data_IF_268888517463
#
_entry.id   IF_268888517463
#
_cell.length_a   1.000
_cell.length_b   1.000
_cell.length_c   1.000
_cell.angle_alpha   90.00
_cell.angle_beta   90.00
_cell.angle_gamma   90.00
#
_symmetry.space_group_name_H-M   'P 1'
#
loop_
_entity.id
_entity.type
_entity.pdbx_description
1 polymer ?
#
# COMPACT_ATOMS: atom_id res chain seq x y z
N UNK A 1 -17.82 22.13 -6.06
CA UNK A 1 -16.43 20.96 -6.75
C UNK A 1 -17.37 19.70 -6.48
N UNK A 2 -17.65 18.98 -7.78
CA UNK A 2 -18.72 18.03 -8.07
C UNK A 2 -17.04 17.10 -7.53
N UNK A 3 -17.76 16.30 -6.27
CA UNK A 3 -16.57 15.23 -6.07
C UNK A 3 -16.91 14.18 -7.23
N UNK A 4 -15.65 12.74 -7.23
CA UNK A 4 -15.51 11.79 -7.73
C UNK A 4 -16.31 10.78 -7.51
N UNK A 5 -17.25 10.63 -6.83
CA UNK A 5 -17.92 9.80 -6.30
C UNK A 5 -19.47 9.49 -7.04
N UNK A 6 -19.49 8.07 -7.68
CA UNK A 6 -20.32 8.11 -8.71
C UNK A 6 -22.14 8.98 -8.16
N UNK A 7 -22.61 9.01 -9.27
CA UNK A 7 -23.92 9.96 -8.85
C UNK A 7 -24.79 8.86 -8.66
N UNK A 8 -24.44 8.28 -9.71
CA UNK A 8 -25.75 7.02 -10.14
C UNK A 8 -24.81 5.06 -9.10
N UNK A 9 -24.97 4.74 -8.54
CA UNK A 9 -24.55 3.46 -8.26
C UNK A 9 -24.99 2.19 -9.19
N UNK A 10 -24.37 1.34 -9.44
CA UNK A 10 -24.99 0.27 -10.15
C UNK A 10 -26.26 -1.01 -9.31
N UNK A 11 -27.02 -1.15 -9.77
CA UNK A 11 -28.16 -1.80 -9.46
C UNK A 11 -27.74 -3.35 -8.66
N UNK A 12 -27.19 -3.86 -7.43
CA UNK A 12 -26.54 -4.64 -7.66
C UNK A 12 -27.88 -5.71 -6.97
N UNK A 13 -27.50 -6.81 -7.41
CA UNK A 13 -28.55 -8.48 -7.05
C UNK A 13 -27.99 -8.82 -6.13
N UNK A 14 -28.67 -9.11 -5.30
CA UNK A 14 -28.02 -10.56 -4.32
C UNK A 14 -28.45 -11.52 -5.58
N UNK A 15 -26.66 -12.39 -5.15
CA UNK A 15 -26.60 -13.89 -5.94
C UNK A 15 -26.48 -14.99 -4.59
N UNK A 16 -26.27 -16.17 -5.32
CA UNK A 16 -26.19 -17.36 -4.58
C UNK A 16 -24.65 -16.65 -3.59
N UNK A 17 -23.80 -16.12 -4.11
CA UNK A 17 -22.44 -15.73 -3.14
C UNK A 17 -22.33 -14.38 -2.67
N UNK A 18 -23.22 -13.15 -2.94
CA UNK A 18 -22.56 -12.19 -2.57
C UNK A 18 -24.46 -11.53 -2.20
N UNK A 19 -24.63 -10.78 -1.17
CA UNK A 19 -25.76 -9.65 -1.00
C UNK A 19 -25.52 -8.15 -1.83
N UNK A 20 -26.89 -7.63 -1.89
CA UNK A 20 -26.94 -7.12 -2.73
C UNK A 20 -26.34 -5.47 -2.19
N UNK A 21 -26.16 -5.45 -0.52
CA UNK A 21 -24.48 -4.60 -0.29
C UNK A 21 -23.11 -4.75 -0.82
N UNK A 22 -23.14 -5.67 -1.48
CA UNK A 22 -21.76 -6.54 -2.00
C UNK A 22 -21.18 -7.30 -1.12
N UNK A 23 -21.69 -7.15 0.55
CA UNK A 23 -20.84 -8.65 1.44
C UNK A 23 -20.61 -10.24 1.09
N UNK A 24 -20.18 -10.88 0.66
CA UNK A 24 -20.27 -12.33 0.87
C UNK A 24 -20.32 -12.96 1.32
N UNK A 25 -21.24 -13.75 1.14
CA UNK A 25 -22.26 -14.66 1.91
C UNK A 25 -21.25 -15.37 2.82
N UNK A 26 -21.88 -16.31 3.95
CA UNK A 26 -20.98 -17.10 4.90
C UNK A 26 -19.82 -18.36 4.67
N UNK A 27 -20.37 -19.08 3.00
CA UNK A 27 -20.01 -19.94 2.43
C UNK A 27 -18.58 -19.27 1.81
N UNK A 28 -19.03 -17.94 1.08
CA UNK A 28 -18.12 -17.74 0.24
C UNK A 28 -16.82 -16.78 0.93
N UNK A 29 -17.00 -16.50 1.90
CA UNK A 29 -16.55 -15.84 2.99
C UNK A 29 -15.94 -16.73 3.67
N UNK A 30 -15.62 -17.57 4.14
CA UNK A 30 -15.29 -18.82 4.76
C UNK A 30 -14.05 -19.30 4.21
N UNK A 31 -14.55 -20.13 2.63
CA UNK A 31 -13.50 -19.69 1.21
C UNK A 31 -12.60 -18.91 0.94
N UNK A 32 -12.96 -17.51 1.32
CA UNK A 32 -12.09 -16.41 0.89
C UNK A 32 -11.37 -15.87 2.16
N UNK A 33 -11.63 -16.03 3.18
CA UNK A 33 -10.44 -15.76 4.40
C UNK A 33 -9.43 -17.05 4.83
N UNK A 34 -9.29 -18.10 4.00
CA UNK A 34 -8.47 -18.62 4.17
C UNK A 34 -6.51 -18.17 3.83
N UNK A 35 -5.99 -17.97 4.68
CA UNK A 35 -4.87 -17.46 4.72
C UNK A 35 -3.82 -18.63 4.55
N UNK A 36 -3.39 -18.65 3.13
CA UNK A 36 -2.09 -19.21 2.40
C UNK A 36 -0.45 -18.94 3.38
N UNK A 37 -0.57 -19.34 4.49
CA UNK A 37 0.38 -18.81 4.82
C UNK A 37 2.05 -19.54 4.45
N UNK A 38 2.23 -20.52 3.92
CA UNK A 38 3.88 -20.90 3.27
C UNK A 38 3.27 -19.88 2.10
N UNK A 39 2.50 -19.71 0.90
CA UNK A 39 2.82 -18.72 -0.20
C UNK A 39 3.27 -17.17 0.15
N UNK A 40 3.01 -17.00 1.57
CA UNK A 40 3.34 -15.98 2.09
C UNK A 40 4.70 -15.47 2.56
N UNK A 41 4.83 -16.84 3.19
CA UNK A 41 6.40 -16.77 3.29
C UNK A 41 6.99 -16.88 2.13
N UNK A 42 6.85 -17.73 1.26
CA UNK A 42 7.08 -17.39 0.23
C UNK A 42 7.39 -15.92 -0.46
N UNK A 43 6.35 -15.29 -0.69
CA UNK A 43 6.43 -14.26 -1.20
C UNK A 43 7.14 -12.93 -0.44
N UNK A 44 7.38 -13.13 1.32
CA UNK A 44 8.65 -12.47 1.99
C UNK A 44 9.71 -12.66 1.76
N UNK A 45 10.09 -14.12 1.05
CA UNK A 45 11.87 -14.46 0.90
C UNK A 45 12.16 -14.28 -0.33
N UNK A 46 11.12 -14.30 -1.26
CA UNK A 46 11.22 -13.68 -2.83
C UNK A 46 11.55 -12.37 -2.72
N UNK A 47 10.46 -11.43 -1.89
CA UNK A 47 11.14 -9.83 -1.98
C UNK A 47 12.56 -9.51 -1.35
N UNK A 48 12.96 -10.62 -0.79
CA UNK A 48 14.34 -10.30 -0.11
C UNK A 48 15.55 -10.97 -0.92
N UNK A 49 15.25 -11.81 -1.97
CA UNK A 49 15.69 -12.45 -2.94
C UNK A 49 15.53 -11.66 -4.18
N UNK A 50 14.74 -10.92 -4.43
CA UNK A 50 14.43 -9.69 -5.33
C UNK A 50 15.36 -8.30 -4.62
N UNK A 51 15.54 -7.97 -3.60
CA UNK A 51 16.46 -6.92 -3.34
C UNK A 51 17.64 -7.45 -3.68
N UNK A 52 18.36 -8.11 -2.20
CA UNK A 52 19.34 -8.95 -2.92
C UNK A 52 20.03 -9.02 -4.36
N UNK A 53 19.05 -9.84 -5.48
CA UNK A 53 19.43 -9.93 -6.77
C UNK A 53 19.87 -8.25 -7.56
N UNK A 54 19.11 -7.71 -7.23
CA UNK A 54 18.86 -6.00 -7.96
C UNK A 54 20.25 -5.52 -6.96
N UNK A 55 20.41 -5.22 -5.86
CA UNK A 55 22.04 -4.73 -5.72
C UNK A 55 23.02 -5.43 -6.06
N UNK A 56 22.94 -6.71 -5.95
CA UNK A 56 23.88 -7.66 -6.51
C UNK A 56 23.94 -7.30 -8.08
N UNK A 57 23.25 -6.74 -9.21
CA UNK A 57 23.24 -6.25 -10.20
C UNK A 57 23.90 -5.32 -10.22
N UNK A 58 23.38 -3.78 -9.05
CA UNK A 58 24.41 -2.84 -8.85
C UNK A 58 26.07 -2.85 -8.98
N UNK A 59 26.24 -3.68 -8.01
CA UNK A 59 27.99 -4.15 -7.51
C UNK A 59 28.28 -4.68 -9.03
N UNK A 60 27.60 -5.59 -9.96
CA UNK A 60 27.99 -6.50 -10.66
C UNK A 60 28.42 -5.54 -12.55
N UNK A 61 27.02 -5.03 -12.76
CA UNK A 61 26.78 -3.87 -13.63
C UNK A 61 27.54 -2.54 -13.26
N UNK A 62 27.75 -2.00 -12.45
CA UNK A 62 28.03 -1.29 -12.42
C UNK A 62 27.24 0.11 -12.46
N UNK A 63 27.37 1.41 -12.62
CA UNK A 63 26.62 2.66 -13.17
C UNK A 63 25.49 2.63 -14.16
N UNK A 64 25.82 1.68 -15.13
CA UNK A 64 24.61 1.12 -15.91
C UNK A 64 23.64 0.51 -15.51
N UNK A 65 23.29 -0.10 -14.83
CA UNK A 65 22.31 -0.31 -13.82
C UNK A 65 21.36 0.41 -13.18
N UNK A 66 22.34 1.10 -12.45
CA UNK A 66 21.71 2.08 -11.26
C UNK A 66 20.55 2.62 -11.70
N UNK A 67 20.42 2.92 -12.67
CA UNK A 67 18.92 3.80 -13.18
C UNK A 67 17.52 3.06 -12.65
N UNK A 68 18.36 1.71 -13.28
CA UNK A 68 16.99 0.70 -13.23
C UNK A 68 16.88 -0.47 -11.96
N UNK A 69 17.84 -0.27 -11.25
CA UNK A 69 17.99 -0.67 -9.80
C UNK A 69 17.45 0.62 -8.57
N UNK A 70 17.84 1.35 -8.79
CA UNK A 70 16.96 2.49 -8.23
C UNK A 70 15.64 2.64 -8.49
N UNK A 71 14.83 2.06 -9.59
CA UNK A 71 13.20 2.52 -9.45
C UNK A 71 13.06 1.11 -9.03
N UNK A 72 13.60 -0.24 -9.17
CA UNK A 72 13.08 -1.21 -8.89
C UNK A 72 13.45 -1.50 -7.04
N UNK A 73 14.43 -0.54 -6.79
CA UNK A 73 14.51 -0.91 -5.21
C UNK A 73 12.87 0.30 -4.55
N UNK A 74 13.02 1.23 -5.22
CA UNK A 74 11.58 1.68 -5.16
C UNK A 74 10.11 1.53 -4.74
N UNK A 75 10.64 0.53 -6.02
CA UNK A 75 8.88 -0.39 -6.08
C UNK A 75 9.41 -1.66 -4.78
N UNK A 76 10.26 -2.03 -4.66
CA UNK A 76 10.52 -2.98 -3.38
C UNK A 76 9.91 -2.57 -2.23
N UNK A 77 9.95 -1.28 -1.64
CA UNK A 77 9.13 -0.60 -0.85
C UNK A 77 7.83 -0.56 -1.23
N UNK A 78 7.33 -0.47 -2.38
CA UNK A 78 5.51 -1.09 -2.30
C UNK A 78 5.52 -2.71 -2.38
N UNK A 79 5.80 -3.59 -2.52
CA UNK A 79 6.18 -4.66 -2.07
C UNK A 79 6.02 -5.01 -0.36
N UNK A 80 6.97 -4.34 0.31
CA UNK A 80 7.55 -4.21 2.11
C UNK A 80 5.98 -3.45 2.50
N UNK A 81 5.00 -2.88 1.72
CA UNK A 81 4.43 -1.89 2.27
C UNK A 81 3.17 -2.69 1.67
N UNK A 82 3.00 -4.05 0.61
CA UNK A 82 1.61 -4.65 0.61
C UNK A 82 1.74 -5.58 1.50
N UNK A 83 2.76 -6.48 1.81
CA UNK A 83 2.73 -7.60 2.72
C UNK A 83 2.36 -6.84 4.27
N UNK A 84 3.02 -5.87 4.51
CA UNK A 84 3.15 -5.40 5.67
C UNK A 84 1.47 -4.69 5.88
N UNK A 85 0.91 -4.21 5.07
CA UNK A 85 -0.37 -3.87 5.06
C UNK A 85 -1.55 -5.54 5.53
N UNK A 86 -1.08 -6.26 4.51
CA UNK A 86 -1.40 -7.64 5.16
C UNK A 86 -1.22 -8.36 6.44
N UNK A 87 -0.07 -7.77 7.17
CA UNK A 87 0.25 -8.22 8.42
C UNK A 87 -0.54 -7.31 9.05
N UNK A 88 -0.48 -6.25 8.81
CA UNK A 88 -1.49 -5.01 9.73
C UNK A 88 -3.28 -5.64 9.74
N UNK A 89 -3.69 -6.40 9.02
CA UNK A 89 -4.87 -7.05 9.02
C UNK A 89 -4.76 -8.48 9.65
N UNK A 90 -3.48 -8.97 10.23
CA UNK A 90 -3.25 -10.50 10.45
C UNK A 90 -3.74 -11.46 9.64
N UNK A 91 -3.42 -10.91 8.18
CA UNK A 91 -3.92 -11.92 7.24
C UNK A 91 -2.59 -12.52 6.18
N UNK A 92 -1.43 -11.79 7.13
CA UNK A 92 -0.14 -12.67 6.16
C UNK A 92 0.25 -14.31 6.89
N UNK A 93 -0.20 -14.54 8.12
CA UNK A 93 0.42 -15.57 8.26
C UNK A 93 -0.91 -15.66 9.65
N UNK A 94 -1.38 -17.37 9.47
CA UNK A 94 -2.64 -17.62 10.45
C UNK A 94 -2.25 -17.96 11.73
N UNK A 95 -1.15 -18.30 12.33
CA UNK A 95 -0.43 -17.93 13.49
C UNK A 95 -0.17 -16.40 13.73
N UNK A 96 -0.75 -16.18 14.64
CA UNK A 96 -0.83 -14.40 14.91
C UNK A 96 0.32 -14.21 15.51
N UNK A 97 1.21 -14.78 16.33
CA UNK A 97 2.66 -15.07 16.58
C UNK A 97 3.75 -14.09 15.49
N UNK A 98 3.80 -15.23 14.49
CA UNK A 98 4.35 -15.43 13.37
C UNK A 98 4.36 -13.80 12.44
N UNK A 99 2.53 -13.64 11.96
CA UNK A 99 2.16 -12.70 11.65
C UNK A 99 3.04 -11.71 11.84
N UNK A 100 2.63 -10.95 13.94
CA UNK A 100 3.46 -9.74 14.08
C UNK A 100 4.72 -9.71 14.09
N UNK A 101 5.65 -10.98 14.12
CA UNK A 101 6.88 -10.90 14.12
C UNK A 101 7.38 -10.72 13.00
N UNK A 102 7.31 -11.54 11.82
CA UNK A 102 7.63 -11.07 10.63
C UNK A 102 7.29 -9.56 10.29
N UNK A 103 5.60 -9.43 10.19
CA UNK A 103 5.17 -7.64 10.04
C UNK A 103 6.14 -6.87 10.65
N UNK A 104 6.70 -7.32 12.00
CA UNK A 104 7.68 -6.10 12.29
C UNK A 104 8.98 -5.66 11.97
N UNK A 105 9.42 -7.45 12.08
CA UNK A 105 11.22 -7.28 11.78
C UNK A 105 11.46 -7.51 10.71
N UNK A 106 10.64 -8.28 9.44
CA UNK A 106 11.29 -8.33 8.44
C UNK A 106 9.98 -7.41 7.01
N UNK A 107 9.52 -6.73 7.27
CA UNK A 107 8.89 -5.87 6.89
C UNK A 107 8.79 -4.63 7.22
N UNK A 108 8.18 -4.31 8.32
CA UNK A 108 7.80 -2.52 8.91
C UNK A 108 9.25 -1.86 9.18
N UNK A 109 10.28 -2.56 9.92
CA UNK A 109 11.03 -1.83 10.75
C UNK A 109 12.76 -1.24 9.13
N UNK A 110 12.38 -2.51 8.58
CA UNK A 110 13.29 -2.21 7.79
C UNK A 110 12.72 -1.26 6.40
N UNK A 111 11.62 -1.27 6.11
CA UNK A 111 10.43 -0.05 5.36
C UNK A 111 10.07 1.09 6.24
N UNK A 112 10.95 1.51 7.51
CA UNK A 112 10.79 2.52 8.48
C UNK A 112 9.07 2.93 8.58
N UNK A 113 8.37 1.25 9.01
CA UNK A 113 7.08 1.48 9.34
C UNK A 113 6.89 1.05 9.97
N UNK A 114 6.46 1.66 11.93
CA UNK A 114 6.35 1.60 12.80
C UNK A 114 4.72 0.74 13.12
N UNK A 115 4.59 -0.72 12.30
CA UNK A 115 3.39 -1.80 11.44
C UNK A 115 2.39 -1.33 12.47
N UNK A 116 2.76 -1.71 13.82
CA UNK A 116 1.74 -1.43 14.84
C UNK A 116 0.31 -0.18 15.13
N UNK A 117 1.62 1.01 14.86
CA UNK A 117 0.88 2.18 14.71
C UNK A 117 0.20 2.55 13.17
N UNK A 118 0.94 1.28 12.33
CA UNK A 118 -0.20 1.50 11.52
C UNK A 118 -1.11 1.00 11.11
N UNK A 119 -1.42 0.00 11.89
CA UNK A 119 -2.45 -1.16 11.75
C UNK A 119 -3.68 -0.04 12.98
N UNK A 120 -3.50 0.31 13.60
CA UNK A 120 -4.13 1.55 14.29
C UNK A 120 -4.61 2.25 13.83
N UNK A 121 -4.24 3.03 12.47
CA UNK A 121 -4.49 3.78 12.13
C UNK A 121 -5.43 4.00 10.42
N UNK A 122 -4.66 2.36 10.21
CA UNK A 122 -5.52 1.95 9.14
C UNK A 122 -7.19 1.26 9.31
N UNK A 123 -6.66 0.45 10.64
CA UNK A 123 -8.03 -0.28 11.11
C UNK A 123 -9.06 1.11 11.33
N UNK A 124 -8.74 2.49 11.92
CA UNK A 124 -9.49 3.28 12.10
C UNK A 124 -10.16 4.10 10.73
N UNK A 125 -8.83 3.70 9.39
CA UNK A 125 -9.55 4.33 8.20
C UNK A 125 -10.56 3.33 7.53
N UNK A 126 -11.00 2.29 7.82
CA UNK A 126 -11.85 1.34 7.28
C UNK A 126 -13.01 0.98 8.19
N UNK A 127 -13.29 1.82 9.38
CA UNK A 127 -14.30 1.77 10.53
C UNK A 127 -15.32 3.21 9.75
N UNK A 128 -14.26 4.20 9.46
CA UNK A 128 -15.46 5.34 9.09
C UNK A 128 -14.13 6.38 8.32
N UNK A 129 -14.22 5.46 6.80
CA UNK A 129 -13.79 6.46 5.61
C UNK A 129 -14.24 7.29 5.44
N UNK A 130 -13.27 8.93 5.63
CA UNK A 130 -13.78 10.05 5.31
C UNK A 130 -14.89 10.99 6.23
N UNK A 131 -14.54 9.92 7.71
CA UNK A 131 -15.11 10.65 9.24
C UNK A 131 -13.87 11.28 9.29
N UNK A 132 -14.45 12.29 10.58
CA UNK A 132 -13.82 13.42 11.73
C UNK A 132 -12.37 13.10 11.95
N UNK A 133 -12.51 11.34 12.19
CA UNK A 133 -10.91 11.23 13.16
C UNK A 133 -10.09 9.95 12.42
N UNK A 134 -10.58 9.97 11.00
CA UNK A 134 -9.73 9.33 9.27
C UNK A 134 -8.16 9.49 9.52
N UNK A 135 -7.67 9.09 10.10
CA UNK A 135 -6.05 9.56 9.72
C UNK A 135 -5.42 9.84 8.45
N UNK A 136 -6.39 9.19 7.33
CA UNK A 136 -5.62 9.15 5.90
C UNK A 136 -6.09 10.13 5.09
N UNK A 137 -6.77 10.86 5.47
CA UNK A 137 -7.59 11.88 5.44
C UNK A 137 -6.41 13.21 4.15
N UNK A 138 -5.60 13.36 4.63
CA UNK A 138 -4.61 13.93 4.06
C UNK A 138 -3.78 13.85 2.92
N UNK A 139 -3.89 12.27 2.33
CA UNK A 139 -2.87 11.77 1.35
C UNK A 139 -4.00 11.64 0.17
N UNK A 140 -5.22 12.11 0.55
CA UNK A 140 -6.15 12.42 -0.67
C UNK A 140 -7.74 13.23 -0.92
N UNK A 141 -7.50 13.95 0.07
CA UNK A 141 -8.34 15.05 0.67
C UNK A 141 -8.74 16.18 -0.75
N UNK A 142 -9.27 16.92 -0.97
CA UNK A 142 -8.97 18.12 -2.08
C UNK A 142 -8.95 17.34 -3.83
N UNK A 143 -9.31 16.28 -4.12
CA UNK A 143 -9.13 15.85 -5.33
C UNK A 143 -10.87 15.66 -5.84
N UNK A 144 -10.91 15.98 -7.21
CA UNK A 144 -9.94 16.33 -8.14
C UNK A 144 -9.22 17.64 -7.81
N UNK A 145 -8.12 18.04 -8.67
CA UNK A 145 -6.70 19.54 -8.04
C UNK A 145 -6.35 19.70 -9.89
N UNK A 146 -5.65 20.79 -9.77
CA UNK A 146 -5.09 21.24 -11.25
C UNK A 146 -3.93 20.23 -11.26
N UNK A 147 -3.63 20.85 -12.18
CA UNK A 147 -2.34 19.83 -12.97
C UNK A 147 -1.06 20.21 -12.47
N UNK A 148 -1.34 21.55 -12.08
CA UNK A 148 -0.07 21.91 -11.47
C UNK A 148 0.09 22.23 -10.10
N UNK A 149 -0.70 21.10 -9.41
CA UNK A 149 -0.63 20.89 -8.37
C UNK A 149 -0.30 19.78 -7.72
N UNK A 150 -1.01 19.18 -8.68
CA UNK A 150 -0.15 17.42 -9.00
C UNK A 150 1.10 17.15 -9.26
N UNK A 151 1.71 18.13 -10.17
CA UNK A 151 2.68 17.58 -10.62
C UNK A 151 3.98 18.68 -9.65
N UNK A 152 3.42 19.44 -8.41
CA UNK A 152 3.94 19.90 -7.63
C UNK A 152 4.17 18.85 -6.83
N UNK A 153 3.25 18.44 -6.43
CA UNK A 153 3.38 17.14 -4.98
C UNK A 153 4.24 16.10 -5.54
N UNK A 154 4.26 15.41 -6.56
CA UNK A 154 5.34 14.77 -7.23
C UNK A 154 6.70 14.99 -6.95
N UNK A 155 6.65 16.59 -7.67
CA UNK A 155 8.27 16.63 -7.52
C UNK A 155 8.61 16.40 -5.95
N UNK A 156 7.85 17.59 -5.09
CA UNK A 156 8.13 16.90 -3.46
C UNK A 156 8.53 15.51 -3.19
N UNK A 157 7.89 14.88 -3.87
CA UNK A 157 7.72 13.26 -3.39
C UNK A 157 9.04 12.33 -4.66
N UNK A 158 9.06 13.00 -5.57
CA UNK A 158 10.47 12.91 -6.30
C UNK A 158 11.89 13.00 -6.00
N UNK A 159 11.95 13.88 -5.20
CA UNK A 159 13.09 15.17 -4.80
C UNK A 159 13.36 14.72 -3.13
N UNK A 160 12.25 13.95 -2.65
CA UNK A 160 12.28 13.37 -1.20
C UNK A 160 12.10 14.27 0.06
N UNK A 161 11.68 15.72 -0.58
CA UNK A 161 11.17 16.74 0.57
C UNK A 161 10.19 15.80 1.06
N UNK A 162 9.21 15.36 0.45
CA UNK A 162 8.13 14.28 1.83
C UNK A 162 8.85 13.27 2.02
N UNK A 163 9.55 12.21 1.85
CA UNK A 163 10.30 11.54 2.30
C UNK A 163 10.73 11.50 3.87
N UNK A 164 11.79 12.98 3.47
CA UNK A 164 12.56 13.52 4.49
C UNK A 164 11.86 14.31 5.31
N UNK A 165 10.67 15.01 5.20
CA UNK A 165 9.34 14.99 6.49
C UNK A 165 8.93 14.10 7.18
N UNK A 166 8.75 13.06 6.44
CA UNK A 166 8.39 11.86 7.29
C UNK A 166 9.16 11.13 7.98
N UNK A 167 10.60 10.94 7.78
CA UNK A 167 11.87 10.68 8.65
C UNK A 167 11.68 11.30 9.47
N UNK A 168 12.07 12.59 9.73
CA UNK A 168 11.85 13.66 10.53
C UNK A 168 10.79 13.15 11.78
N UNK A 169 9.56 13.28 11.07
CA UNK A 169 8.62 12.99 11.84
C UNK A 169 8.56 12.12 12.78
N UNK A 170 8.73 10.63 12.27
CA UNK A 170 9.84 9.33 12.92
C UNK A 170 10.54 9.04 13.91
N UNK A 171 11.66 10.12 13.82
CA UNK A 171 12.64 10.30 14.51
C UNK A 171 12.44 11.61 15.75
N UNK A 172 11.37 12.38 15.72
CA UNK A 172 10.66 12.80 16.90
C UNK A 172 9.66 12.08 17.94
N UNK A 173 9.30 10.78 17.29
CA UNK A 173 8.88 9.53 18.00
C UNK A 173 9.86 8.93 19.38
N UNK A 174 11.48 9.45 19.00
CA UNK A 174 12.40 9.26 20.21
C UNK A 174 11.61 10.08 21.41
N UNK A 175 11.31 11.33 21.37
CA UNK A 175 10.96 11.82 22.32
C UNK A 175 9.46 12.03 22.64
N UNK A 176 8.64 10.89 22.42
CA UNK A 176 6.99 10.78 22.24
C UNK A 176 7.06 10.57 23.97
N UNK A 177 5.92 10.82 24.39
CA UNK A 177 5.79 10.76 25.96
C UNK A 177 5.09 9.49 26.54
N UNK A 178 4.86 8.34 25.16
CA UNK A 178 4.58 7.15 25.07
C UNK A 178 5.90 5.96 24.93
N UNK A 179 5.98 5.43 25.59
CA UNK A 179 7.20 4.66 25.96
C UNK A 179 7.06 3.68 24.64
N UNK A 180 5.92 3.26 24.32
CA UNK A 180 6.07 2.16 23.15
C UNK A 180 6.35 2.89 21.84
N UNK A 181 5.91 3.88 21.34
CA UNK A 181 6.53 4.87 20.46
C UNK A 181 8.18 4.90 20.57
N UNK A 182 8.54 5.59 21.73
CA UNK A 182 10.39 5.09 21.44
C UNK A 182 10.56 4.15 21.55
N UNK A 183 10.34 2.85 21.97
CA UNK A 183 10.91 1.65 21.83
C UNK A 183 10.60 1.15 20.37
N UNK A 184 9.23 1.48 19.94
CA UNK A 184 9.51 0.98 18.08
C UNK A 184 10.55 1.92 17.72
N UNK A 185 10.44 3.35 17.86
CA UNK A 185 11.55 3.87 17.00
C UNK A 185 12.81 3.60 17.42
N UNK A 186 13.12 2.92 18.57
CA UNK A 186 14.88 2.57 18.75
C UNK A 186 14.52 1.14 18.05
N UNK A 187 13.58 0.22 18.35
CA UNK A 187 13.63 -1.44 17.36
C UNK A 187 14.39 -0.76 15.29
N UNK A 188 13.30 0.41 15.10
CA UNK A 188 13.53 0.41 13.76
C UNK A 188 15.32 1.05 13.39
N UNK A 189 15.70 1.73 14.39
CA UNK A 189 16.74 2.11 14.44
C UNK A 189 18.13 1.18 14.08
N UNK A 190 17.60 0.41 15.54
CA UNK A 190 18.08 -0.55 15.38
C UNK A 190 18.47 -1.87 14.14
N UNK A 191 17.71 -1.87 13.39
CA UNK A 191 17.45 -2.96 12.54
C UNK A 191 17.99 -2.19 11.37
N UNK A 192 17.98 -0.76 10.95
CA UNK A 192 18.38 -0.06 9.80
C UNK A 192 20.46 0.05 10.62
N UNK A 193 20.65 0.29 11.57
CA UNK A 193 21.86 0.03 11.96
C UNK A 193 22.62 -0.97 11.71
N UNK A 194 22.05 -2.17 11.47
CA UNK A 194 22.23 -3.72 10.96
C UNK A 194 22.68 -3.39 9.87
N UNK A 195 21.62 -3.27 9.29
CA UNK A 195 21.37 -2.48 7.45
C UNK A 195 23.40 -2.12 6.64
N UNK A 196 23.38 -0.99 7.94
CA UNK A 196 24.34 -0.23 7.62
C UNK A 196 25.79 -1.12 7.95
N UNK A 197 25.83 -1.58 9.51
CA UNK A 197 27.28 -2.34 9.58
C UNK A 197 27.50 -3.17 8.75
N UNK A 198 26.15 -4.24 7.94
CA UNK A 198 26.29 -4.89 6.85
C UNK A 198 26.82 -4.54 5.42
N UNK A 199 26.20 -3.64 5.21
CA UNK A 199 27.04 -2.37 3.99
C UNK A 199 28.25 -2.68 3.85
N UNK A 200 28.87 -1.73 5.31
CA UNK A 200 29.93 -1.14 5.98
C UNK A 200 30.99 -2.25 5.84
N UNK A 201 30.74 -3.67 6.16
CA UNK A 201 31.51 -4.84 6.63
C UNK A 201 31.59 -5.47 5.58
N UNK A 202 30.60 -5.25 4.03
CA UNK A 202 30.94 -5.70 2.93
C UNK A 202 31.60 -4.85 1.97
N UNK A 203 32.28 -3.70 2.27
CA UNK A 203 33.00 -2.93 1.64
C UNK A 203 32.33 -2.61 1.18
N UNK A 204 31.10 -2.13 0.80
CA UNK A 204 29.81 -2.34 -0.10
C UNK A 204 28.63 -0.84 0.55
N UNK A 205 29.40 -0.18 1.42
CA UNK A 205 28.47 0.95 2.16
C UNK A 205 27.89 1.94 1.28
N UNK A 206 28.11 2.11 0.01
CA UNK A 206 27.34 3.36 -0.35
C UNK A 206 25.80 2.69 -1.33
N UNK A 207 25.67 1.08 -0.67
CA UNK A 207 24.32 0.62 -1.53
C UNK A 207 23.33 1.23 -0.42
N UNK A 208 23.77 1.21 1.25
CA UNK A 208 22.95 1.51 1.85
C UNK A 208 21.95 3.16 1.68
N UNK A 209 22.77 4.51 1.10
CA UNK A 209 22.32 5.11 1.06
C UNK A 209 21.74 5.71 -0.11
N UNK A 210 22.16 4.72 -1.01
CA UNK A 210 22.20 5.04 -2.73
C UNK A 210 20.92 4.26 -3.22
N UNK A 211 20.69 2.70 -2.51
CA UNK A 211 20.25 2.00 -3.36
C UNK A 211 18.49 1.34 -2.20
N UNK A 212 18.73 1.59 -0.77
CA UNK A 212 17.84 1.63 0.11
C UNK A 212 17.26 3.15 0.46
N UNK A 213 17.96 4.00 1.13
CA UNK A 213 17.43 4.76 1.73
C UNK A 213 17.18 5.94 0.97
N UNK A 214 17.54 6.80 -0.53
CA UNK A 214 17.00 7.11 -1.37
C UNK A 214 16.17 7.09 -1.98
N UNK A 215 15.97 5.31 -2.52
CA UNK A 215 14.50 4.72 -3.21
C UNK A 215 13.49 5.03 -2.49
N UNK A 216 13.48 4.98 -1.09
CA UNK A 216 12.75 5.20 0.25
C UNK A 216 12.22 6.09 -0.08
N UNK A 217 13.17 7.39 -0.08
CA UNK A 217 12.79 8.41 0.42
C UNK A 217 12.09 9.08 -0.89
N UNK A 218 11.91 8.96 -2.12
CA UNK A 218 11.91 9.32 -3.35
C UNK A 218 11.15 8.33 -4.19
N UNK A 219 11.23 7.34 -4.83
CA UNK A 219 10.31 6.50 -5.81
C UNK A 219 9.39 6.06 -5.08
N UNK A 220 9.30 5.77 -3.75
CA UNK A 220 8.46 5.31 -2.84
C UNK A 220 7.65 6.27 -2.66
N UNK A 221 7.74 7.56 -2.35
CA UNK A 221 6.87 8.19 -2.14
C UNK A 221 6.09 8.56 -3.26
N UNK A 222 6.47 8.43 -4.67
CA UNK A 222 6.04 9.06 -5.92
C UNK A 222 4.84 7.84 -5.75
N UNK A 223 5.48 6.16 -5.79
CA UNK A 223 4.67 5.42 -6.07
C UNK A 223 3.18 4.97 -4.95
N UNK A 224 3.52 5.85 -3.60
CA UNK A 224 2.49 5.99 -2.53
C UNK A 224 1.41 6.66 -2.92
N UNK A 225 1.76 8.16 -3.16
CA UNK A 225 1.19 8.89 -3.92
C UNK A 225 0.36 8.61 -4.93
N UNK A 226 0.62 8.14 -5.87
CA UNK A 226 -0.04 7.78 -7.03
C UNK A 226 -1.17 6.44 -6.85
N UNK A 227 -0.93 5.66 -6.14
CA UNK A 227 -1.48 4.24 -5.15
C UNK A 227 -2.75 5.49 -4.04
N UNK A 228 -2.34 6.01 -3.63
CA UNK A 228 -3.42 6.45 -2.25
C UNK A 228 -4.27 7.63 -3.02
N UNK A 229 -3.99 8.10 -3.76
CA UNK A 229 -4.92 9.10 -4.58
C UNK A 229 -5.98 8.35 -5.69
N UNK A 230 -5.54 7.12 -6.17
CA UNK A 230 -6.23 6.17 -6.81
C UNK A 230 -6.97 5.39 -5.90
N UNK A 231 -6.46 5.19 -4.55
CA UNK A 231 -7.75 4.36 -3.76
C UNK A 231 -8.87 5.40 -3.48
N UNK A 232 -8.85 6.61 -3.34
CA UNK A 232 -9.38 7.11 -2.33
C UNK A 232 -9.89 8.46 -2.95
N UNK A 233 -9.18 9.59 -4.06
CA UNK A 233 -8.79 10.76 -4.27
C UNK A 233 -10.31 10.99 -4.56
N UNK A 234 -10.63 11.91 -4.06
CA UNK A 234 -12.12 12.75 -4.51
C UNK A 234 -13.32 11.95 -4.44
N UNK A 235 -13.19 10.98 -3.58
CA UNK A 235 -14.50 10.39 -3.31
C UNK A 235 -14.75 11.12 -2.05
N UNK A 236 -16.36 10.36 -1.27
CA UNK A 236 -16.85 11.11 0.17
C UNK A 236 -17.24 9.81 0.76
N UNK A 237 -17.63 10.78 1.77
CA UNK A 237 -17.80 9.84 3.24
C UNK A 237 -19.58 8.82 2.98
N UNK A 238 -19.60 7.72 2.82
CA UNK A 238 -20.59 6.96 2.47
C UNK A 238 -20.60 5.88 3.18
N UNK A 239 -21.91 5.01 3.42
CA UNK A 239 -22.16 3.64 3.51
C UNK A 239 -21.65 2.47 2.35
N UNK A 240 -21.65 3.03 1.33
CA UNK A 240 -21.64 2.29 0.42
C UNK A 240 -20.08 2.59 0.10
N UNK A 241 -19.07 1.32 -0.20
CA UNK A 241 -17.97 1.68 -0.52
C UNK A 241 -17.72 1.75 -2.02
N UNK A 242 -18.85 1.88 -3.00
CA UNK A 242 -19.14 2.40 -3.72
C UNK A 242 -18.24 3.80 -4.30
N UNK A 243 -18.59 4.11 -3.11
CA UNK A 243 -18.94 6.07 -2.98
C UNK A 243 -17.48 6.65 -2.03
N UNK A 244 -17.17 5.73 -1.64
CA UNK A 244 -15.68 5.95 -0.56
C UNK A 244 -14.19 5.18 -1.09
N UNK A 245 -14.59 4.97 -2.51
CA UNK A 245 -13.00 3.75 -2.99
C UNK A 245 -13.37 3.46 -4.30
N UNK A 246 -12.59 3.76 -5.30
CA UNK A 246 -12.26 3.36 -6.20
C UNK A 246 -12.05 2.32 -6.93
N UNK A 247 -12.71 1.90 -8.26
CA UNK A 247 -12.37 0.04 -8.58
C UNK A 247 -11.72 0.67 -9.87
N UNK A 248 -10.36 -0.29 -10.38
CA UNK A 248 -9.75 -0.18 -11.19
C UNK A 248 -9.42 -1.04 -11.97
N UNK A 249 -9.30 -1.42 -13.41
CA UNK A 249 -9.08 -2.70 -13.43
C UNK A 249 -7.49 -2.74 -13.39
N UNK A 250 -7.23 -3.99 -12.95
CA UNK A 250 -5.88 -4.52 -13.05
C UNK A 250 -5.16 -4.98 -14.05
N UNK A 251 -3.56 -4.00 -14.68
CA UNK A 251 -3.08 -5.05 -15.68
C UNK A 251 -1.13 -4.96 -15.16
N UNK A 252 -1.10 -5.96 -15.60
CA UNK A 252 0.47 -6.42 -15.32
C UNK A 252 1.11 -5.37 -15.06
N UNK A 253 1.21 -4.09 -16.14
CA UNK A 253 2.41 -3.43 -15.40
C UNK A 253 2.03 -2.32 -14.21
N UNK A 254 0.93 -2.36 -13.88
CA UNK A 254 0.34 -1.40 -12.56
C UNK A 254 0.76 -2.73 -11.12
N UNK A 255 0.33 -3.72 -11.42
CA UNK A 255 0.47 -5.30 -10.61
C UNK A 255 2.12 -4.95 -10.24
N UNK A 256 2.72 -4.79 -11.29
CA UNK A 256 4.52 -5.01 -11.21
C UNK A 256 4.61 -4.00 -10.10
N UNK A 257 4.48 -2.20 -10.63
CA UNK A 257 4.78 -1.13 -10.18
C UNK A 257 4.21 -0.80 -9.07
N UNK A 258 3.05 -0.65 -9.09
CA UNK A 258 2.69 0.04 -8.55
C UNK A 258 1.45 -0.55 -6.91
N UNK A 259 0.92 -1.58 -7.43
CA UNK A 259 -0.16 -2.33 -6.74
C UNK A 259 0.23 -3.62 -6.60
N UNK A 260 1.59 -4.06 -5.93
CA UNK A 260 1.95 -5.74 -6.09
C UNK A 260 1.01 -6.34 -4.61
N UNK A 261 0.97 -7.78 -5.39
CA UNK A 261 0.52 -9.00 -4.14
C UNK A 261 -1.48 -8.66 -4.43
N UNK A 262 -1.97 -8.20 -5.59
CA UNK A 262 -3.05 -7.59 -5.58
C UNK A 262 -4.23 -6.86 -4.93
N UNK A 263 -2.86 -5.71 -4.03
CA UNK A 263 -3.50 -4.94 -2.98
C UNK A 263 -4.78 -4.04 -4.04
N UNK A 264 -4.01 -3.82 -5.76
CA UNK A 264 -5.24 -3.10 -6.04
C UNK A 264 -6.32 -3.38 -6.27
N UNK A 265 -7.10 -4.09 -5.96
CA UNK A 265 -8.60 -4.54 -5.72
C UNK A 265 -9.42 -4.01 -5.16
N UNK A 266 -8.93 -2.82 -4.24
CA UNK A 266 -9.04 -2.05 -3.32
C UNK A 266 -10.39 -1.58 -3.28
N UNK A 267 -11.50 -1.70 -3.52
CA UNK A 267 -12.94 -1.62 -3.54
C UNK A 267 -13.63 -3.29 -2.75
N UNK A 268 -13.11 -4.19 -3.39
CA UNK A 268 -12.80 -5.54 -3.04
C UNK A 268 -12.68 -5.86 -1.43
N UNK A 269 -11.65 -4.98 -1.29
CA UNK A 269 -10.84 -5.51 0.14
C UNK A 269 -11.53 -4.46 1.12
N UNK A 270 -12.16 -3.09 0.67
CA UNK A 270 -13.00 -2.08 1.20
C UNK A 270 -14.61 -3.17 1.75
N UNK A 271 -14.86 -3.65 0.61
CA UNK A 271 -16.43 -4.45 0.92
C UNK A 271 -16.17 -5.56 2.10
N UNK A 272 -14.78 -6.45 2.05
CA UNK A 272 -14.72 -7.21 3.44
C UNK A 272 -13.06 -7.01 3.57
N UNK A 273 -12.98 -6.60 4.57
CA UNK A 273 -11.41 -6.24 4.56
C UNK A 273 -10.40 -6.98 5.48
N UNK A 274 -11.47 -8.44 5.83
CA UNK A 274 -10.57 -9.64 6.36
C UNK A 274 -10.30 -10.70 5.29
N UNK A 275 -10.86 -10.15 3.82
CA UNK A 275 -10.15 -11.40 2.71
C UNK A 275 -8.61 -11.32 2.29
N UNK A 276 -7.80 -12.18 2.71
CA UNK A 276 -6.38 -11.87 1.98
C UNK A 276 -5.93 -11.36 0.91
N UNK A 277 -5.43 -10.76 0.45
CA UNK A 277 -4.64 -10.32 -0.75
C UNK A 277 -4.79 -11.30 -1.80
N UNK A 278 -4.30 -12.50 -1.85
CA UNK A 278 -4.37 -13.18 -2.81
C UNK A 278 -5.77 -13.70 -3.23
N UNK A 279 -6.73 -13.30 -2.29
CA UNK A 279 -8.24 -13.77 -2.53
C UNK A 279 -9.11 -12.67 -2.82
N UNK A 280 -8.41 -11.79 -3.05
CA UNK A 280 -9.37 -10.40 -3.52
C UNK A 280 -9.61 -10.24 -5.21
N UNK A 281 -8.70 -10.87 -5.93
CA UNK A 281 -9.70 -10.91 -7.20
C UNK A 281 -10.68 -12.17 -7.32
N UNK A 282 -10.64 -13.15 -6.74
CA UNK A 282 -12.21 -13.63 -6.47
C UNK A 282 -13.39 -12.60 -6.23
N UNK A 283 -12.85 -12.24 -4.66
CA UNK A 283 -14.19 -11.27 -4.45
C UNK A 283 -14.59 -10.05 -5.25
N UNK A 284 -13.74 -9.69 -5.91
CA UNK A 284 -13.96 -8.69 -6.91
C UNK A 284 -14.68 -9.35 -8.31
N UNK A 285 -14.36 -10.67 -9.13
CA UNK A 285 -15.36 -11.28 -9.47
C UNK A 285 -16.80 -11.45 -9.19
N UNK A 286 -16.90 -11.84 -7.95
CA UNK A 286 -17.95 -11.94 -7.52
C UNK A 286 -19.10 -10.64 -7.42
N UNK A 287 -18.03 -9.62 -6.85
CA UNK A 287 -19.25 -8.37 -7.21
C UNK A 287 -19.53 -8.20 -8.40
N UNK A 288 -18.64 -8.31 -9.33
CA UNK A 288 -19.20 -7.69 -10.79
C UNK A 288 -20.04 -8.80 -10.98
N UNK A 289 -19.87 -10.32 -10.99
CA UNK A 289 -21.46 -11.39 -11.15
C UNK A 289 -22.45 -10.69 -10.22
N UNK A 290 -22.75 -10.05 -9.25
CA UNK A 290 -23.70 -9.30 -8.36
C UNK A 290 -24.34 -8.03 -9.87
N UNK A 291 -23.51 -7.54 -9.85
CA UNK A 291 -23.85 -6.29 -10.45
C UNK A 291 -22.94 -4.98 -9.55
N UNK A 292 -22.69 -5.29 -7.86
CA UNK A 292 -21.77 -4.17 -7.44
C UNK A 292 -21.09 -3.32 -8.04
N UNK A 293 -20.03 -4.16 -9.04
CA UNK A 293 -19.44 -3.40 -9.89
C UNK A 293 -19.39 -3.43 -11.16
N UNK A 294 -19.45 -2.94 -11.94
CA UNK A 294 -19.62 -2.59 -13.23
C UNK A 294 -18.71 -1.32 -13.98
N UNK A 295 -18.87 -1.57 -15.41
CA UNK A 295 -17.68 -0.69 -16.40
C UNK A 295 -18.18 1.08 -16.15
N UNK A 296 -19.57 0.94 -15.22
CA UNK A 296 -19.84 2.64 -15.30
C UNK A 296 -19.05 3.41 -13.77
N UNK A 297 -18.79 2.21 -12.83
CA UNK A 297 -17.66 2.78 -11.67
C UNK A 297 -16.31 2.41 -11.63
N UNK A 298 -15.90 1.55 -12.62
CA UNK A 298 -14.27 0.80 -13.01
C UNK A 298 -13.77 1.78 -13.99
N UNK A 299 -12.80 2.11 -13.57
CA UNK A 299 -12.08 2.48 -14.63
C UNK A 299 -11.23 1.34 -14.97
N UNK A 300 -10.84 1.75 -16.52
CA UNK A 300 -10.33 1.07 -17.38
C UNK A 300 -8.64 1.04 -17.22
N UNK A 301 -8.26 1.45 -16.41
CA UNK A 301 -6.68 1.65 -16.00
C UNK A 301 -6.33 3.25 -14.53
N UNK A 302 -5.00 2.61 -14.20
CA UNK A 302 -4.71 3.76 -13.33
C UNK A 302 -4.24 5.31 -13.65
N UNK A 303 -3.89 5.34 -15.23
CA UNK A 303 -3.65 6.74 -16.45
C UNK A 303 -5.12 7.07 -16.30
N UNK A 304 -6.04 6.68 -16.34
CA UNK A 304 -7.89 6.88 -16.89
C UNK A 304 -8.25 7.53 -15.84
N UNK A 305 -7.92 6.72 -14.40
CA UNK A 305 -8.30 7.80 -12.93
C UNK A 305 -7.67 8.62 -12.75
N UNK A 306 -6.02 8.93 -13.09
CA UNK A 306 -5.38 9.88 -11.95
C UNK A 306 -5.56 11.20 -13.68
N UNK A 307 -5.73 10.62 -14.96
CA UNK A 307 -6.83 12.05 -15.83
C UNK A 307 -7.88 12.32 -14.92
N UNK A 308 -9.10 11.59 -14.61
CA UNK A 308 -10.06 12.27 -13.62
C UNK A 308 -9.52 12.75 -12.60
N UNK A 309 -8.80 12.63 -11.94
CA UNK A 309 -8.30 13.01 -10.56
C UNK A 309 -7.52 14.72 -11.00
N UNK A 310 -7.61 14.50 -12.31
CA UNK A 310 -6.95 16.49 -12.17
C UNK A 310 -7.68 17.39 -13.51
N UNK A 311 -8.65 16.60 -14.24
CA UNK A 311 -9.71 17.10 -15.21
C UNK A 311 -10.69 18.34 -14.18
N UNK A 312 -10.48 19.38 -13.71
CA UNK A 312 -10.76 20.35 -12.95
C UNK A 312 -11.28 21.67 -14.05
#
# INVERSE_FOLDING_TARGET
>A
MSGMAPSLLPTARATASVAADGRPNQQLREQLRNIPSWRNAISVVMLYVQVAAWLAAAVVWGPWSWPIVFMLMGRAFAQFASLMHEAAHRMLFANRRANDWVGRWLLGYPSFTPIDAYRRAHMAHHRDEFGPNEPDIPLYIGYPIQPSSLRRKLIRDATGQTGTKLMRSMFRGLRSADPTTRQTVRKIIAVQSLLIVAAFASGLWWLYPAFWLAPYLTVWRVINRLRSIAEHGGMQRSNDRRATTHSVRQHLPARFMLVPYNIGWHLAHHVDSGVPFRNLPRLHDALHEAGYVDDTIEYQSYPALWRALIDV
#
